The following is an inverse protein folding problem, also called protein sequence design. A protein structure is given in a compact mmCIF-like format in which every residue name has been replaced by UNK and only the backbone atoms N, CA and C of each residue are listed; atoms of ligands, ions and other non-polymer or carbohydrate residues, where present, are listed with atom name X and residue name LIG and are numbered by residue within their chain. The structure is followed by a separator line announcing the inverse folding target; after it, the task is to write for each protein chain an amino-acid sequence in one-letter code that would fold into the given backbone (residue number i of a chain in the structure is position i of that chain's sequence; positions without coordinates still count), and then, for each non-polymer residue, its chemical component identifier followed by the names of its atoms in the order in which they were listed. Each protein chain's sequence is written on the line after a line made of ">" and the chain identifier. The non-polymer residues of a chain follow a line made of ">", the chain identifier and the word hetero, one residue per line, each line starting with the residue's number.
data_IF_431609579649
#
_entry.id   IF_431609579649
#
_cell.length_a   1.000
_cell.length_b   1.000
_cell.length_c   1.000
_cell.angle_alpha   90.00
_cell.angle_beta   90.00
_cell.angle_gamma   90.00
#
_symmetry.space_group_name_H-M   'P 1'
#
loop_
_entity.id
_entity.type
_entity.pdbx_description
1 polymer ?
#
# COMPACT_ATOMS: atom_id res chain seq x y z
N UNK A 1 8.52 -5.84 -7.66
CA UNK A 1 7.31 -5.84 -7.28
C UNK A 1 6.49 -6.60 -8.04
N UNK A 2 5.62 -5.39 -9.06
CA UNK A 2 4.38 -5.80 -9.70
C UNK A 2 4.64 -7.57 -10.40
N UNK A 3 5.86 -7.38 -10.88
CA UNK A 3 6.64 -8.63 -11.40
C UNK A 3 6.13 -10.26 -11.05
N UNK A 4 6.56 -9.69 -10.17
CA UNK A 4 6.91 -11.29 -8.83
C UNK A 4 5.65 -11.53 -8.33
N UNK A 5 4.71 -10.34 -7.91
CA UNK A 5 3.74 -11.04 -7.13
C UNK A 5 4.23 -10.71 -5.37
N UNK A 6 3.05 -10.77 -4.39
CA UNK A 6 3.66 -11.15 -3.22
C UNK A 6 4.04 -9.86 -2.73
N UNK A 7 4.77 -9.96 -1.65
CA UNK A 7 5.57 -8.74 -0.79
C UNK A 7 6.77 -8.47 -0.72
N UNK A 8 7.68 -7.71 -0.70
CA UNK A 8 9.15 -7.34 -0.76
C UNK A 8 9.16 -6.34 0.29
N UNK A 9 10.85 -6.86 1.26
CA UNK A 9 11.32 -5.69 1.66
C UNK A 9 12.34 -5.38 0.81
N UNK A 10 12.02 -3.86 0.74
CA UNK A 10 13.76 -3.35 -0.33
C UNK A 10 14.52 -2.57 0.96
N UNK A 11 15.49 -2.63 0.41
CA UNK A 11 16.52 -2.06 1.29
C UNK A 11 17.90 -1.22 0.37
N UNK A 12 17.59 0.24 0.38
CA UNK A 12 18.33 0.25 -0.52
C UNK A 12 20.01 0.35 -0.15
N UNK A 13 20.74 0.46 -0.92
CA UNK A 13 21.97 0.43 -0.57
C UNK A 13 22.11 1.69 -0.34
N UNK A 14 23.09 2.46 0.61
CA UNK A 14 23.99 3.46 0.91
C UNK A 14 25.13 3.75 1.88
N UNK A 15 25.69 4.31 1.75
CA UNK A 15 27.22 4.40 2.56
C UNK A 15 27.15 4.41 4.04
N UNK A 16 26.11 4.69 4.33
CA UNK A 16 25.66 4.54 5.81
C UNK A 16 25.57 2.61 6.42
N UNK A 17 24.88 1.78 5.44
CA UNK A 17 24.56 0.79 5.89
C UNK A 17 25.09 -0.56 5.52
N UNK A 18 26.52 -0.70 4.88
CA UNK A 18 27.28 -0.94 4.45
C UNK A 18 26.81 -2.31 3.50
N UNK A 19 25.49 -2.11 2.65
CA UNK A 19 25.03 -2.64 1.23
C UNK A 19 26.11 -2.06 0.49
N UNK A 20 26.58 -2.88 -0.45
CA UNK A 20 26.83 -3.29 -2.24
C UNK A 20 26.00 -2.82 -3.11
N UNK A 21 24.72 -3.35 -3.20
CA UNK A 21 23.35 -3.16 -3.43
C UNK A 21 22.24 -3.16 -3.09
N UNK A 22 21.30 -2.88 -3.50
CA UNK A 22 19.85 -2.82 -3.09
C UNK A 22 19.73 -4.42 -2.40
N UNK A 23 18.96 -4.03 -1.38
CA UNK A 23 18.55 -5.77 -0.88
C UNK A 23 16.97 -6.23 -0.98
N UNK A 24 16.76 -6.99 -1.44
CA UNK A 24 15.19 -7.20 -1.94
C UNK A 24 15.06 -8.69 -1.42
N UNK A 25 13.94 -8.61 -0.31
CA UNK A 25 13.61 -9.94 0.29
C UNK A 25 12.52 -10.48 0.27
N UNK A 26 12.08 -11.64 -0.92
CA UNK A 26 10.43 -11.35 -0.86
C UNK A 26 9.98 -11.90 0.58
N UNK A 27 8.31 -11.73 0.48
CA UNK A 27 7.66 -11.86 2.30
C UNK A 27 6.53 -12.73 1.44
N UNK A 28 6.10 -13.98 2.31
CA UNK A 28 4.72 -14.22 2.11
C UNK A 28 4.22 -13.59 2.59
N UNK A 29 3.06 -13.01 1.83
CA UNK A 29 2.17 -12.49 2.21
C UNK A 29 0.93 -12.63 1.62
N UNK A 30 -0.09 -13.28 2.39
CA UNK A 30 -1.52 -13.78 2.17
C UNK A 30 -2.77 -12.41 1.71
N UNK A 31 -3.37 -12.60 0.35
CA UNK A 31 -3.69 -11.25 -0.38
C UNK A 31 -4.36 -10.23 0.43
N UNK A 32 -4.56 -9.26 0.72
CA UNK A 32 -4.71 -8.07 1.58
C UNK A 32 -5.86 -7.29 1.10
N UNK A 33 -7.21 -7.01 1.04
CA UNK A 33 -7.93 -6.65 0.24
C UNK A 33 -7.78 -4.57 0.57
N UNK A 34 -8.01 -4.25 -0.27
CA UNK A 34 -7.68 -2.97 0.34
C UNK A 34 -8.47 -1.70 -0.98
N UNK A 35 -8.81 -0.41 -0.75
CA UNK A 35 -9.53 0.32 -1.31
C UNK A 35 -8.43 1.60 -1.70
N UNK A 36 -8.12 1.59 -3.13
CA UNK A 36 -7.23 2.66 -3.02
C UNK A 36 -8.37 3.83 -3.50
N UNK A 37 -7.75 4.85 -3.16
CA UNK A 37 -8.59 5.91 -3.30
C UNK A 37 -7.44 7.26 -4.43
N UNK A 38 -8.19 7.39 -5.49
CA UNK A 38 -7.50 8.77 -6.51
C UNK A 38 -8.15 9.93 -5.83
N UNK A 39 -7.16 10.90 -5.22
CA UNK A 39 -8.59 11.99 -4.83
C UNK A 39 -8.10 13.12 -6.17
N UNK A 40 -7.18 12.96 -7.43
CA UNK A 40 -6.94 13.54 -8.51
C UNK A 40 -6.74 15.37 -8.56
N UNK A 41 -5.44 14.87 -7.05
CA UNK A 41 -4.40 16.19 -6.65
C UNK A 41 -3.39 15.69 -7.68
N UNK A 42 -3.26 16.80 -8.48
CA UNK A 42 -1.99 16.56 -9.17
C UNK A 42 -0.77 17.36 -8.07
N UNK A 43 0.25 15.78 -8.25
CA UNK A 43 1.38 16.69 -7.30
C UNK A 43 2.71 16.75 -8.28
N UNK A 44 3.64 17.29 -7.70
CA UNK A 44 5.14 17.54 -7.88
C UNK A 44 5.77 16.79 -6.84
N UNK A 45 6.36 15.75 -7.16
CA UNK A 45 7.04 14.56 -6.36
C UNK A 45 8.82 15.50 -6.05
N UNK A 46 8.99 16.18 -6.92
CA UNK A 46 10.46 16.91 -6.78
C UNK A 46 10.25 18.05 -6.09
N UNK A 47 8.75 18.68 -5.81
CA UNK A 47 8.87 20.08 -4.96
C UNK A 47 8.98 19.42 -3.55
N UNK A 48 8.43 17.91 -3.14
CA UNK A 48 8.20 17.89 -2.49
C UNK A 48 9.12 17.09 -1.52
N UNK A 49 9.89 16.64 -2.33
CA UNK A 49 11.47 16.17 -1.62
C UNK A 49 12.24 17.39 -1.58
N UNK A 50 11.96 18.30 -2.41
CA UNK A 50 13.08 19.51 -1.81
C UNK A 50 12.14 20.51 -1.09
N UNK A 51 11.29 19.99 -0.85
CA UNK A 51 10.18 20.96 0.88
C UNK A 51 11.15 20.14 1.91
N UNK A 52 11.09 18.60 1.97
CA UNK A 52 11.93 17.77 2.66
C UNK A 52 13.32 18.27 3.10
N UNK A 53 14.20 18.73 2.02
CA UNK A 53 15.26 18.83 2.16
C UNK A 53 15.67 19.76 2.80
N UNK A 54 14.83 21.12 2.24
CA UNK A 54 14.61 22.03 3.12
C UNK A 54 14.57 22.13 4.86
N UNK A 55 13.61 21.07 5.14
CA UNK A 55 13.21 21.07 6.43
C UNK A 55 14.21 20.44 7.14
N UNK A 56 14.99 19.71 6.28
CA UNK A 56 16.04 19.11 6.91
C UNK A 56 16.98 19.72 7.43
N UNK A 57 17.53 20.82 6.85
CA UNK A 57 18.56 21.68 6.61
C UNK A 57 17.90 22.58 7.92
N UNK A 58 16.95 23.12 8.53
CA UNK A 58 16.38 23.92 8.78
C UNK A 58 16.17 23.36 10.10
N UNK A 59 15.60 22.20 10.27
CA UNK A 59 15.19 22.03 11.41
C UNK A 59 15.89 20.34 11.49
N UNK A 60 16.82 20.21 11.38
CA UNK A 60 17.18 18.28 11.45
C UNK A 60 17.19 17.23 12.45
N UNK A 61 16.96 18.05 13.64
CA UNK A 61 16.24 17.43 14.58
C UNK A 61 14.95 16.82 14.84
N UNK A 62 14.58 17.68 14.47
CA UNK A 62 12.88 17.21 14.29
C UNK A 62 12.27 15.78 12.90
N UNK A 63 13.31 16.51 11.58
CA UNK A 63 13.57 16.05 10.42
C UNK A 63 13.76 14.37 10.88
N UNK A 64 15.17 14.37 11.18
CA UNK A 64 15.51 13.16 11.69
C UNK A 64 14.92 12.26 12.73
N UNK A 65 13.95 12.56 13.44
CA UNK A 65 13.23 11.82 14.74
C UNK A 65 11.99 11.36 13.63
N UNK A 66 11.43 12.13 13.05
CA UNK A 66 10.35 11.89 11.77
C UNK A 66 10.97 10.60 11.51
N UNK A 67 12.22 10.65 10.54
CA UNK A 67 13.15 9.34 9.37
C UNK A 67 12.90 8.30 10.30
N UNK A 68 13.35 8.04 11.42
CA UNK A 68 13.77 7.25 12.40
C UNK A 68 12.41 6.52 13.02
N UNK A 69 11.67 7.29 13.30
CA UNK A 69 10.16 6.56 13.47
C UNK A 69 9.55 6.33 12.15
N UNK A 70 9.66 6.83 11.20
CA UNK A 70 8.85 5.86 9.74
C UNK A 70 10.28 4.60 9.85
N UNK A 71 11.17 4.38 9.73
CA UNK A 71 12.13 3.45 9.83
C UNK A 71 11.47 2.49 10.99
N UNK A 72 11.59 2.93 12.17
CA UNK A 72 10.75 2.01 13.00
C UNK A 72 9.62 1.33 12.91
N UNK A 73 8.63 2.37 11.89
CA UNK A 73 7.61 1.50 11.84
C UNK A 73 7.06 1.09 10.62
N UNK A 74 7.95 0.97 10.06
CA UNK A 74 8.61 0.40 8.68
C UNK A 74 9.21 -1.52 9.13
N UNK A 75 9.99 -1.59 10.02
CA UNK A 75 10.07 -2.57 10.41
C UNK A 75 9.56 -3.93 10.98
N UNK A 76 8.45 -2.83 12.48
CA UNK A 76 7.20 -3.41 12.97
C UNK A 76 6.68 -4.16 11.73
N UNK A 77 6.42 -3.32 10.71
CA UNK A 77 4.95 -3.41 9.30
C UNK A 77 5.70 -4.68 9.20
N UNK A 78 7.33 -5.28 8.48
CA UNK A 78 8.05 -6.24 7.87
C UNK A 78 7.38 -7.46 9.66
N UNK A 79 7.44 -7.12 9.91
CA UNK A 79 7.61 -8.33 11.25
C UNK A 79 6.38 -8.71 11.34
N UNK A 80 5.45 -8.04 11.01
CA UNK A 80 3.74 -8.29 11.35
C UNK A 80 3.75 -9.64 10.04
N UNK A 81 3.90 -8.42 9.13
CA UNK A 81 3.91 -9.37 7.81
C UNK A 81 4.41 -10.73 7.42
N UNK A 82 5.53 -11.02 8.32
CA UNK A 82 6.02 -12.28 8.21
C UNK A 82 5.66 -12.89 9.46
N UNK A 83 4.62 -12.88 10.36
CA UNK A 83 3.91 -13.63 11.60
C UNK A 83 3.31 -14.47 10.47
N UNK A 84 3.36 -15.80 10.24
CA UNK A 84 2.38 -16.85 9.91
C UNK A 84 1.30 -16.94 10.79
N UNK A 85 1.42 -16.86 12.08
CA UNK A 85 0.31 -16.94 13.18
C UNK A 85 -0.41 -16.27 13.21
N UNK A 86 -0.31 -14.97 12.66
CA UNK A 86 -1.21 -13.86 12.91
C UNK A 86 -2.62 -14.31 12.32
N UNK A 87 -3.81 -14.25 12.59
CA UNK A 87 -5.09 -13.90 11.69
C UNK A 87 -5.13 -13.16 11.23
N UNK A 88 -5.76 -12.51 10.07
CA UNK A 88 -5.86 -11.61 8.93
C UNK A 88 -6.50 -10.46 9.95
N UNK A 89 -7.21 -10.87 10.40
CA UNK A 89 -7.90 -9.45 11.50
C UNK A 89 -7.32 -8.85 12.23
N UNK A 90 -6.57 -9.47 13.42
CA UNK A 90 -5.34 -8.82 13.99
C UNK A 90 -3.86 -8.47 12.71
N UNK A 91 -4.16 -9.18 12.40
CA UNK A 91 -3.29 -7.88 11.14
C UNK A 91 -3.37 -6.82 10.36
N UNK A 92 -4.28 -6.77 10.24
CA UNK A 92 -5.02 -5.71 9.79
C UNK A 92 -5.41 -4.57 10.77
N UNK A 93 -5.51 -4.91 11.84
CA UNK A 93 -5.66 -4.36 13.43
C UNK A 93 -4.58 -3.68 13.34
N UNK A 94 -3.12 -4.23 13.47
CA UNK A 94 -1.96 -3.92 14.01
C UNK A 94 -1.94 -3.14 12.58
N UNK A 95 -1.90 -3.35 11.62
CA UNK A 95 -1.21 -2.85 10.53
C UNK A 95 -1.86 -1.04 10.19
N UNK A 96 -3.31 -1.43 11.02
CA UNK A 96 -3.85 -0.13 10.74
C UNK A 96 -3.27 1.13 11.62
N UNK A 97 -2.99 0.69 12.99
CA UNK A 97 -1.98 1.21 14.00
C UNK A 97 -0.92 1.92 13.34
N UNK A 98 0.00 1.20 13.02
CA UNK A 98 1.02 1.11 12.24
C UNK A 98 1.07 2.31 11.47
N UNK A 99 -0.21 2.25 10.34
CA UNK A 99 -0.70 2.96 9.08
C UNK A 99 -0.66 4.06 9.46
N UNK A 100 -1.57 4.78 10.80
CA UNK A 100 -1.64 6.00 11.30
C UNK A 100 -0.74 6.77 11.83
N UNK A 101 0.14 5.85 12.46
CA UNK A 101 0.71 6.60 13.17
C UNK A 101 2.28 6.76 12.51
N UNK A 102 2.10 5.84 11.18
CA UNK A 102 3.19 6.71 9.76
C UNK A 102 2.93 7.78 9.02
N UNK A 103 1.04 7.90 9.07
CA UNK A 103 0.95 8.81 8.12
C UNK A 103 0.94 10.24 9.12
N UNK A 104 1.13 10.12 10.26
CA UNK A 104 1.14 11.58 11.53
C UNK A 104 2.35 12.07 11.31
N UNK A 105 3.73 11.03 10.86
CA UNK A 105 5.12 11.82 10.49
C UNK A 105 5.28 11.86 9.33
N UNK A 106 4.60 11.58 8.40
CA UNK A 106 4.33 12.57 6.74
C UNK A 106 3.76 13.36 6.91
N UNK A 107 2.72 13.54 7.83
CA UNK A 107 2.28 15.08 7.85
C UNK A 107 3.13 16.10 8.20
N UNK A 108 3.82 15.64 9.62
CA UNK A 108 5.05 16.23 9.92
C UNK A 108 6.09 16.82 9.23
N UNK A 109 6.09 15.82 8.41
CA UNK A 109 7.11 16.42 7.24
C UNK A 109 6.34 17.08 6.11
N UNK A 110 5.29 17.67 6.05
CA UNK A 110 4.72 18.64 5.36
C UNK A 110 4.81 18.05 4.25
N UNK A 111 4.14 16.68 4.14
CA UNK A 111 3.91 15.86 2.71
C UNK A 111 2.09 15.49 2.89
N UNK A 112 1.64 16.42 3.60
CA UNK A 112 0.27 15.71 3.71
C UNK A 112 -0.61 16.85 2.48
N UNK A 113 -1.68 16.77 2.60
CA UNK A 113 -3.01 17.41 1.72
C UNK A 113 -4.64 17.05 2.18
N UNK A 114 -5.05 18.18 2.11
CA UNK A 114 -6.50 18.39 2.61
C UNK A 114 -7.34 17.64 2.05
N UNK A 115 -7.27 17.13 1.19
CA UNK A 115 -8.29 15.82 0.08
C UNK A 115 -7.62 14.50 0.81
N UNK A 116 -6.34 14.12 1.36
CA UNK A 116 -5.89 12.80 2.10
C UNK A 116 -6.37 12.99 3.02
N UNK A 117 -6.45 13.86 4.19
CA UNK A 117 -7.39 14.23 5.47
C UNK A 117 -8.51 13.97 5.27
N UNK A 118 -9.36 14.26 3.79
CA UNK A 118 -10.62 13.91 3.98
C UNK A 118 -11.35 12.34 3.77
N UNK A 119 -10.04 12.15 3.13
CA UNK A 119 -10.18 10.73 2.56
C UNK A 119 -10.20 10.24 4.14
N UNK A 120 -8.75 10.03 4.87
CA UNK A 120 -8.95 9.74 6.14
C UNK A 120 -10.22 9.75 7.14
N UNK A 121 -10.50 11.31 7.25
CA UNK A 121 -11.81 11.39 7.91
C UNK A 121 -12.69 10.07 7.61
N UNK A 122 -13.64 9.80 6.47
CA UNK A 122 -14.26 9.10 5.75
C UNK A 122 -14.14 7.85 6.21
N UNK A 123 -13.05 7.23 6.00
CA UNK A 123 -12.59 6.03 6.50
C UNK A 123 -12.80 5.70 8.06
N UNK A 124 -12.17 6.84 8.70
CA UNK A 124 -12.21 6.99 10.60
C UNK A 124 -14.02 6.77 10.54
N UNK A 125 -14.99 7.73 9.99
CA UNK A 125 -16.69 7.23 10.23
C UNK A 125 -17.07 6.13 10.35
N UNK A 126 -16.46 4.82 9.55
CA UNK A 126 -16.31 3.58 9.22
C UNK A 126 -15.88 2.97 9.93
N UNK A 127 -14.35 3.61 10.99
CA UNK A 127 -13.53 2.50 11.50
C UNK A 127 -12.65 1.58 10.80
N UNK A 128 -12.64 2.60 9.51
CA UNK A 128 -11.18 2.00 8.87
C UNK A 128 -10.22 2.99 8.84
N UNK A 129 -8.86 1.95 8.39
CA UNK A 129 -7.72 3.39 8.44
C UNK A 129 -7.36 3.89 7.05
N UNK A 130 -7.26 4.78 7.25
CA UNK A 130 -6.29 4.87 5.55
C UNK A 130 -5.25 5.80 5.98
N UNK A 131 -3.99 5.91 4.80
CA UNK A 131 -3.09 6.38 4.51
C UNK A 131 -2.34 7.20 3.17
N UNK A 132 -1.77 8.23 3.42
CA UNK A 132 -1.11 8.24 1.92
C UNK A 132 0.26 7.51 1.47
N UNK A 133 -0.50 7.31 -0.12
CA UNK A 133 0.53 6.36 -0.34
C UNK A 133 1.70 7.57 -1.33
N UNK A 134 2.94 7.09 -1.63
CA UNK A 134 3.97 7.66 -2.59
C UNK A 134 4.04 8.60 -1.62
N UNK A 135 4.79 9.69 -2.40
CA UNK A 135 5.12 10.85 -2.11
C UNK A 135 4.36 12.14 -1.22
N UNK A 136 3.04 11.63 -0.71
CA UNK A 136 1.75 12.40 -0.75
C UNK A 136 1.39 13.67 -1.41
N UNK A 137 1.12 14.83 -0.99
CA UNK A 137 1.01 16.05 -1.35
C UNK A 137 -0.20 16.08 -2.50
N UNK A 138 -1.01 15.04 -2.40
CA UNK A 138 -2.31 14.20 -3.51
C UNK A 138 -2.26 13.25 -3.57
N UNK A 139 -2.81 12.94 -4.80
CA UNK A 139 -2.40 11.75 -5.64
C UNK A 139 -3.39 10.58 -4.73
N UNK A 140 -3.42 9.27 -4.07
CA UNK A 140 -4.13 8.49 -4.20
C UNK A 140 -3.43 8.08 -2.13
N UNK A 141 -4.82 7.98 -1.53
CA UNK A 141 -4.67 7.17 -0.41
C UNK A 141 -5.15 5.25 -0.40
N UNK A 142 -4.56 4.94 0.06
CA UNK A 142 -4.75 3.29 0.61
C UNK A 142 -5.54 3.05 2.12
N UNK A 143 -6.60 2.37 1.92
CA UNK A 143 -7.48 1.81 3.40
C UNK A 143 -7.43 0.24 3.01
N UNK A 144 -6.97 -0.35 4.37
CA UNK A 144 -7.01 -1.45 4.14
C UNK A 144 -8.63 -1.78 5.14
N UNK A 145 -8.87 -2.95 4.07
CA UNK A 145 -9.88 -3.79 4.66
C UNK A 145 -9.99 -5.12 5.07
N UNK A 146 -10.56 -5.26 6.22
CA UNK A 146 -10.68 -6.56 7.03
C UNK A 146 -11.92 -7.28 6.39
N UNK A 147 -11.46 -8.85 6.23
CA UNK A 147 -12.28 -9.91 5.79
C UNK A 147 -13.88 -9.59 5.90
N UNK A 148 -14.33 -8.83 7.34
CA UNK A 148 -15.59 -8.72 7.79
C UNK A 148 -15.96 -7.68 7.80
N UNK A 149 -15.01 -6.83 6.60
CA UNK A 149 -15.90 -5.61 6.22
C UNK A 149 -16.82 -5.75 5.02
N UNK A 150 -18.01 -5.88 5.51
CA UNK A 150 -19.19 -5.86 4.36
C UNK A 150 -19.42 -5.31 3.21
N UNK A 151 -19.52 -5.22 1.72
CA UNK A 151 -19.67 -4.74 0.88
C UNK A 151 -20.38 -3.48 0.93
N UNK A 152 -21.52 -3.63 1.78
CA UNK A 152 -22.50 -2.63 1.92
C UNK A 152 -21.30 -1.05 2.55
N UNK A 153 -20.44 -1.86 3.58
CA UNK A 153 -19.81 -0.65 3.95
C UNK A 153 -19.13 -0.25 3.15
N UNK A 154 -18.13 -0.86 2.31
CA UNK A 154 -17.53 -0.54 0.94
C UNK A 154 -18.53 0.40 0.21
N UNK A 155 -18.94 0.04 -0.47
CA UNK A 155 -20.33 0.72 -1.22
C UNK A 155 -20.75 2.28 -0.89
N UNK A 156 -20.61 2.33 0.32
CA UNK A 156 -20.95 3.22 1.29
C UNK A 156 -19.59 4.63 1.51
N UNK A 157 -18.84 3.87 1.83
CA UNK A 157 -17.43 4.31 1.52
C UNK A 157 -17.03 4.85 0.18
N UNK A 158 -17.26 4.20 -0.77
CA UNK A 158 -17.10 4.37 -2.49
C UNK A 158 -17.94 5.35 -2.25
N UNK A 159 -19.11 5.80 -2.31
CA UNK A 159 -20.27 6.73 -2.43
C UNK A 159 -20.11 8.36 -2.13
N UNK A 160 -19.45 7.99 -0.75
CA UNK A 160 -19.24 9.12 -0.08
C UNK A 160 -17.92 9.50 -0.60
N UNK A 161 -16.80 9.04 -1.36
CA UNK A 161 -15.57 9.14 -1.72
C UNK A 161 -15.86 9.63 -2.96
N UNK A 162 -17.01 9.61 -4.09
CA UNK A 162 -17.21 9.92 -5.56
C UNK A 162 -18.26 11.32 -5.08
N UNK A 163 -18.56 11.36 -4.02
CA UNK A 163 -19.16 12.85 -3.56
C UNK A 163 -18.33 13.58 -3.40
N UNK A 164 -16.99 13.69 -3.55
CA UNK A 164 -16.10 14.51 -2.98
C UNK A 164 -15.14 14.82 -4.36
N UNK A 165 -15.74 13.93 -5.58
CA UNK A 165 -15.12 14.40 -6.84
C UNK A 165 -14.02 13.00 -7.06
N UNK A 166 -13.73 12.24 -5.81
CA UNK A 166 -12.18 11.00 -5.82
C UNK A 166 -13.04 10.03 -6.40
N UNK A 167 -12.03 9.09 -7.01
CA UNK A 167 -12.47 7.33 -7.28
C UNK A 167 -11.63 6.70 -6.96
N UNK A 168 -12.38 5.69 -6.39
CA UNK A 168 -11.70 4.45 -5.65
C UNK A 168 -11.94 2.92 -6.82
N UNK A 169 -10.90 2.53 -5.85
CA UNK A 169 -10.49 1.02 -6.96
C UNK A 169 -10.42 -0.03 -5.67
N UNK A 170 -10.94 -1.12 -5.71
CA UNK A 170 -11.01 -2.09 -5.14
C UNK A 170 -9.89 -3.14 -5.28
N UNK A 171 -9.31 -3.39 -4.84
CA UNK A 171 -7.95 -4.83 -5.53
C UNK A 171 -7.78 -5.10 -3.86
N UNK A 172 -6.16 -6.61 -4.14
CA UNK A 172 -5.47 -6.50 -3.00
C UNK A 172 -4.43 -6.85 -3.42
N UNK A 173 -3.47 -6.24 -2.55
CA UNK A 173 -1.84 -6.30 -2.83
C UNK A 173 -1.75 -7.75 -1.66
N UNK A 174 -0.60 -8.22 -2.46
CA UNK A 174 0.10 -9.65 -1.95
C UNK A 174 -0.31 -10.82 -2.72
N UNK A 175 -0.81 -10.74 -3.97
CA UNK A 175 -1.93 -11.43 -5.04
C UNK A 175 -0.54 -11.79 -5.74
N UNK A 176 -0.54 -12.41 -6.85
CA UNK A 176 0.58 -13.17 -7.92
C UNK A 176 1.12 -11.82 -8.64
N UNK A 177 1.71 -11.66 -9.55
CA UNK A 177 2.84 -10.78 -10.59
C UNK A 177 1.72 -10.99 -11.63
N UNK A 178 3.04 -10.47 -12.94
CA UNK A 178 2.48 -10.46 -13.63
C UNK A 178 1.96 -11.38 -14.47
N UNK A 179 0.97 -11.82 -14.76
CA UNK A 179 0.45 -13.00 -15.48
C UNK A 179 0.45 -13.23 -17.31
N UNK A 180 0.26 -14.17 -17.70
CA UNK A 180 -0.40 -14.26 -19.70
C UNK A 180 -1.64 -14.75 -19.58
N UNK A 181 -2.41 -13.92 -20.02
CA UNK A 181 -3.73 -14.27 -20.22
C UNK A 181 -3.61 -15.51 -21.92
N UNK A 182 -3.99 -17.01 -21.51
CA UNK A 182 -3.80 -17.87 -22.60
C UNK A 182 -5.08 -18.70 -22.64
N UNK A 183 -5.29 -18.25 -24.15
CA UNK A 183 -6.69 -18.81 -24.71
C UNK A 183 -7.09 -20.02 -24.49
N UNK A 184 -7.90 -21.14 -24.06
CA UNK A 184 -7.70 -22.24 -23.35
C UNK A 184 -7.40 -23.43 -24.80
N UNK A 185 -7.31 -23.10 -26.13
CA UNK A 185 -7.37 -23.75 -27.18
C UNK A 185 -6.15 -24.06 -27.82
N UNK A 186 -5.27 -22.94 -27.19
CA UNK A 186 -3.84 -23.15 -27.72
C UNK A 186 -2.92 -24.03 -26.85
N UNK A 187 -3.12 -23.94 -25.74
CA UNK A 187 -1.78 -24.64 -24.66
C UNK A 187 -2.72 -26.23 -23.74
N UNK A 188 -3.94 -26.47 -23.48
CA UNK A 188 -4.32 -27.54 -23.24
C UNK A 188 -3.35 -28.66 -22.85
N UNK A 189 -2.44 -29.08 -23.76
CA UNK A 189 -1.39 -29.66 -24.15
C UNK A 189 -0.38 -29.50 -23.16
N UNK A 190 0.01 -28.50 -22.49
CA UNK A 190 1.28 -28.30 -22.32
C UNK A 190 1.87 -27.60 -20.36
N UNK A 191 0.89 -27.62 -19.90
CA UNK A 191 0.24 -26.43 -18.49
C UNK A 191 -0.56 -27.37 -17.58
N UNK A 192 0.20 -27.58 -16.25
CA UNK A 192 -0.53 -28.72 -15.52
C UNK A 192 -1.62 -28.52 -14.82
N UNK A 193 -2.49 -28.97 -14.48
CA UNK A 193 -3.91 -29.00 -14.04
C UNK A 193 -4.50 -27.77 -13.07
N UNK A 194 -2.92 -27.28 -12.15
CA UNK A 194 -3.54 -26.07 -11.45
C UNK A 194 -4.03 -24.36 -11.68
N UNK A 195 -5.20 -24.69 -12.55
CA UNK A 195 -5.48 -23.30 -13.03
C UNK A 195 -6.72 -22.57 -12.32
N UNK A 196 -6.81 -22.15 -11.47
CA UNK A 196 -7.46 -21.81 -10.33
C UNK A 196 -8.09 -20.72 -10.63
N UNK A 197 -8.49 -20.18 -12.11
CA UNK A 197 -9.29 -19.21 -12.43
C UNK A 197 -9.60 -19.08 -14.13
N UNK A 198 -10.43 -20.45 -13.98
CA UNK A 198 -10.73 -20.20 -15.93
C UNK A 198 -12.29 -19.57 -15.54
N UNK A 199 -12.50 -18.13 -16.40
CA UNK A 199 -13.54 -17.67 -17.09
C UNK A 199 -13.20 -17.74 -18.22
N UNK A 200 -14.83 -17.61 -19.10
CA UNK A 200 -15.21 -18.01 -20.01
C UNK A 200 -13.81 -16.87 -21.26
N UNK A 201 -13.22 -16.61 -20.77
CA UNK A 201 -12.24 -15.60 -21.53
C UNK A 201 -10.72 -16.40 -21.54
N UNK A 202 -10.37 -17.20 -20.72
CA UNK A 202 -8.71 -17.48 -20.91
C UNK A 202 -8.47 -17.86 -19.13
N UNK A 203 -7.01 -18.39 -19.75
CA UNK A 203 -6.88 -19.01 -18.05
C UNK A 203 -5.09 -18.03 -17.95
N UNK A 204 -5.06 -17.51 -16.86
CA UNK A 204 -3.79 -16.66 -16.62
C UNK A 204 -2.97 -17.49 -16.04
N UNK A 205 -1.81 -17.31 -16.76
CA UNK A 205 -0.52 -18.14 -16.09
C UNK A 205 0.27 -17.14 -15.59
N UNK A 206 0.74 -16.98 -14.49
CA UNK A 206 1.57 -16.37 -13.42
C UNK A 206 3.20 -16.76 -13.48
N UNK A 207 4.00 -16.53 -13.89
CA UNK A 207 5.23 -16.68 -13.88
C UNK A 207 6.27 -16.93 -12.26
#
# INVERSE_FOLDING_TARGET
>A
VATLGGAVAFTRALPTNHLTENELVPMNLDAVRVLITDTHVIRNTKDLVAKVSAQKNEEPVRVEAAFAMIQHLSIQAQALLRDSTLSRRHLVERLSVLMDLNHLQLVQLGVGHSALENVRRLCAERRLCAKLTGAGGGGCAITLLDDQVDESTVQQLTHAMRAQGFTTYETQVGGPGVGVLVHPNEYASTLGTDAAWANNAGIWVYA
#
